data_IF_450069966812
#
_entry.id   IF_450069966812
#
_cell.length_a   1.000
_cell.length_b   1.000
_cell.length_c   1.000
_cell.angle_alpha   90.00
_cell.angle_beta   90.00
_cell.angle_gamma   90.00
#
_symmetry.space_group_name_H-M   'P 1'
#
loop_
_entity.id
_entity.type
_entity.pdbx_description
1 polymer ?
#
# COMPACT_ATOMS: atom_id res chain seq x y z
N UNK A 1 -34.68 29.56 9.81
CA UNK A 1 -33.54 29.08 10.01
C UNK A 1 -33.12 28.88 11.73
N UNK A 2 -33.02 27.32 11.50
CA UNK A 2 -32.73 26.11 12.76
C UNK A 2 -32.85 24.72 12.37
N UNK A 3 -32.89 24.55 11.10
CA UNK A 3 -32.61 22.93 10.75
C UNK A 3 -31.08 23.13 10.10
N UNK A 4 -30.91 23.89 9.62
CA UNK A 4 -29.16 23.62 9.19
C UNK A 4 -28.44 23.45 10.60
N UNK A 5 -28.81 23.33 11.65
CA UNK A 5 -27.76 23.44 12.89
C UNK A 5 -28.00 22.72 13.92
N UNK A 6 -29.14 21.60 13.64
CA UNK A 6 -29.58 20.23 13.96
C UNK A 6 -29.17 18.81 13.45
N UNK A 7 -29.01 19.48 11.90
CA UNK A 7 -28.44 18.40 10.88
C UNK A 7 -26.92 18.44 11.36
N UNK A 8 -26.46 19.77 11.24
CA UNK A 8 -24.93 19.25 11.51
C UNK A 8 -24.34 18.44 12.96
N UNK A 9 -25.29 19.05 14.09
CA UNK A 9 -24.93 18.47 15.31
C UNK A 9 -25.35 16.76 15.04
N UNK A 10 -26.66 16.24 14.61
CA UNK A 10 -26.85 14.86 14.42
C UNK A 10 -25.40 14.25 13.20
N UNK A 11 -24.62 14.91 12.20
CA UNK A 11 -23.44 14.33 11.41
C UNK A 11 -22.60 14.52 12.00
N UNK A 12 -22.30 15.35 12.92
CA UNK A 12 -21.14 15.48 14.04
C UNK A 12 -21.06 14.60 14.73
N UNK A 13 -22.49 14.14 15.29
CA UNK A 13 -22.43 12.42 16.66
C UNK A 13 -22.43 11.82 16.13
N UNK A 14 -23.09 11.20 14.62
CA UNK A 14 -23.11 9.92 13.79
C UNK A 14 -21.31 10.10 13.74
N UNK A 15 -20.58 11.15 13.29
CA UNK A 15 -19.38 10.85 12.95
C UNK A 15 -18.69 11.13 14.05
N UNK A 16 -18.56 11.09 15.29
CA UNK A 16 -17.79 10.80 16.24
C UNK A 16 -18.46 9.51 17.19
N UNK A 17 -19.80 8.83 16.81
CA UNK A 17 -20.00 7.73 17.57
C UNK A 17 -19.72 6.59 16.40
N UNK A 18 -19.31 6.93 15.09
CA UNK A 18 -18.97 5.73 14.07
C UNK A 18 -16.84 5.75 14.44
N UNK A 19 -16.69 7.11 14.93
CA UNK A 19 -15.57 7.41 15.06
C UNK A 19 -15.23 6.54 16.45
N UNK A 20 -15.28 6.48 17.44
CA UNK A 20 -15.36 6.02 18.43
C UNK A 20 -15.42 4.09 18.48
N UNK A 21 -16.49 4.15 18.20
CA UNK A 21 -16.61 2.40 17.74
C UNK A 21 -15.83 2.05 16.95
N UNK A 22 -14.71 2.91 15.92
CA UNK A 22 -14.06 2.41 15.00
C UNK A 22 -12.61 2.35 16.15
N UNK A 23 -12.29 3.34 16.87
CA UNK A 23 -11.50 3.43 17.90
C UNK A 23 -11.79 2.16 18.77
N UNK A 24 -12.94 1.88 19.40
CA UNK A 24 -12.84 1.22 19.62
C UNK A 24 -12.16 -0.42 19.03
N UNK A 25 -12.70 -0.85 17.63
CA UNK A 25 -12.56 -1.72 16.93
C UNK A 25 -10.70 -1.81 16.93
N UNK A 26 -10.63 -0.85 16.44
CA UNK A 26 -8.99 -0.78 16.17
C UNK A 26 -8.01 -1.19 17.20
N UNK A 27 -8.79 -0.63 18.65
CA UNK A 27 -8.19 -0.81 20.18
C UNK A 27 -8.13 -2.12 20.29
N UNK A 28 -9.24 -3.09 20.01
CA UNK A 28 -9.59 -4.48 19.71
C UNK A 28 -8.60 -5.00 19.14
N UNK A 29 -8.11 -4.53 17.71
CA UNK A 29 -7.51 -5.37 17.22
C UNK A 29 -5.92 -5.31 17.45
N UNK A 30 -5.59 -3.61 17.85
CA UNK A 30 -4.09 -3.46 18.44
C UNK A 30 -3.75 -4.67 19.16
N UNK A 31 -5.43 -4.84 20.24
CA UNK A 31 -4.64 -5.93 21.48
C UNK A 31 -4.96 -7.43 21.00
N UNK A 32 -5.95 -7.82 19.96
CA UNK A 32 -5.26 -9.23 19.46
C UNK A 32 -4.51 -9.13 18.88
N UNK A 33 -3.68 -8.73 18.02
CA UNK A 33 -2.55 -8.63 17.50
C UNK A 33 -1.17 -8.57 18.53
N UNK A 34 -1.49 -7.94 19.09
CA UNK A 34 -0.13 -7.95 20.39
C UNK A 34 -0.50 -9.12 21.42
N UNK A 35 -1.25 -9.77 21.27
CA UNK A 35 -1.16 -11.30 21.47
C UNK A 35 -0.56 -12.35 20.77
N UNK A 36 0.52 -11.92 20.67
CA UNK A 36 1.66 -12.48 20.12
C UNK A 36 2.04 -13.90 20.20
N UNK A 37 0.74 -14.42 19.85
CA UNK A 37 0.98 -16.09 19.45
C UNK A 37 -0.18 -16.60 18.55
N UNK A 38 0.12 -16.93 17.81
CA UNK A 38 -0.21 -18.18 16.61
C UNK A 38 -1.17 -17.71 15.70
N UNK A 39 -0.80 -17.36 14.17
CA UNK A 39 -0.20 -18.03 13.47
C UNK A 39 -0.14 -17.01 11.83
N UNK A 40 0.50 -16.94 10.99
CA UNK A 40 0.73 -16.81 9.70
C UNK A 40 -0.51 -16.05 8.71
N UNK A 41 -1.44 -17.13 9.46
CA UNK A 41 -2.93 -16.76 8.71
C UNK A 41 -3.99 -15.68 8.78
N UNK A 42 -3.30 -15.68 10.34
CA UNK A 42 -3.85 -14.00 11.51
C UNK A 42 -3.14 -12.96 10.62
N UNK A 43 -2.17 -12.98 10.72
CA UNK A 43 -1.74 -11.39 10.15
C UNK A 43 -2.00 -11.16 8.35
N UNK A 44 -1.80 -12.21 7.91
CA UNK A 44 -2.03 -11.87 6.31
C UNK A 44 -3.33 -11.66 6.32
N UNK A 45 -4.91 -12.13 7.15
CA UNK A 45 -6.15 -11.92 7.34
C UNK A 45 -6.33 -10.32 8.07
N UNK A 46 -5.48 -9.98 8.92
CA UNK A 46 -5.53 -8.62 9.27
C UNK A 46 -5.37 -7.39 8.36
N UNK A 47 -3.99 -7.79 7.68
CA UNK A 47 -3.20 -7.19 6.32
C UNK A 47 -4.73 -7.45 5.08
N UNK A 48 -5.22 -7.92 4.74
CA UNK A 48 -6.12 -8.26 3.66
C UNK A 48 -7.49 -7.56 3.98
N UNK A 49 -7.70 -7.29 5.60
CA UNK A 49 -8.54 -6.60 5.91
C UNK A 49 -8.24 -4.73 6.45
N UNK A 50 -7.28 -4.87 6.16
CA UNK A 50 -6.68 -3.15 6.34
C UNK A 50 -6.64 -2.37 5.03
N UNK A 51 -6.35 -3.63 4.01
CA UNK A 51 -6.06 -3.09 2.55
C UNK A 51 -7.87 -3.18 1.97
N UNK A 52 -8.88 -4.21 2.17
CA UNK A 52 -10.11 -3.84 2.09
C UNK A 52 -10.53 -2.52 2.85
N UNK A 53 -10.35 -2.24 3.97
CA UNK A 53 -10.62 -0.61 4.56
C UNK A 53 -10.47 0.47 3.86
N UNK A 54 -8.98 0.31 3.53
CA UNK A 54 -8.22 1.15 2.71
C UNK A 54 -8.58 1.53 1.28
N UNK A 55 -9.32 0.61 0.54
CA UNK A 55 -9.57 0.71 -0.23
C UNK A 55 -11.09 0.57 -0.89
N UNK A 56 -11.84 1.37 0.48
CA UNK A 56 -13.13 0.67 0.55
C UNK A 56 -13.71 2.66 0.30
N UNK A 57 -12.88 3.17 0.11
CA UNK A 57 -13.31 4.71 -0.21
C UNK A 57 -14.22 5.78 1.43
N UNK A 58 -14.64 4.77 2.12
CA UNK A 58 -15.19 4.94 3.34
C UNK A 58 -14.49 6.07 4.25
N UNK A 59 -12.61 5.70 4.57
CA UNK A 59 -12.08 6.41 5.11
C UNK A 59 -11.34 7.52 4.72
N UNK A 60 -12.24 8.48 4.94
CA UNK A 60 -11.80 10.32 4.26
C UNK A 60 -11.11 10.45 5.22
N UNK A 61 -9.71 11.28 4.89
CA UNK A 61 -9.31 12.55 5.91
C UNK A 61 -8.12 11.45 7.08
N UNK A 62 -8.13 11.83 7.90
CA UNK A 62 -7.20 11.52 9.01
C UNK A 62 -7.36 10.05 9.20
N UNK A 63 -8.40 9.40 9.28
CA UNK A 63 -8.44 7.56 9.10
C UNK A 63 -7.27 6.77 7.84
N UNK A 64 -7.28 7.72 6.78
CA UNK A 64 -6.81 6.85 5.58
C UNK A 64 -5.31 6.47 6.10
N UNK A 65 -4.87 7.62 6.51
CA UNK A 65 -3.09 7.91 6.66
C UNK A 65 -3.33 6.61 8.14
N UNK A 66 -3.61 6.62 9.33
CA UNK A 66 -3.70 5.89 10.25
C UNK A 66 -3.62 4.27 9.83
N UNK A 67 -4.51 4.50 9.27
CA UNK A 67 -4.79 2.48 8.50
C UNK A 67 -3.94 2.41 7.69
N UNK A 68 -3.08 3.12 6.49
CA UNK A 68 -1.67 3.08 6.10
C UNK A 68 -0.95 2.95 6.79
N UNK A 69 -0.54 3.41 7.61
CA UNK A 69 0.66 3.16 9.05
C UNK A 69 0.60 1.69 9.67
N UNK A 70 -0.66 1.96 9.54
CA UNK A 70 -1.49 0.35 10.36
C UNK A 70 -0.52 -0.68 9.75
N UNK A 71 -0.80 -0.40 8.09
CA UNK A 71 -0.81 -1.67 6.96
C UNK A 71 0.44 -1.60 6.65
N UNK A 72 1.45 -0.42 6.60
CA UNK A 72 3.28 -0.48 6.94
C UNK A 72 3.85 -1.11 7.80
N UNK A 73 3.31 -1.24 9.04
CA UNK A 73 3.85 -1.48 10.04
C UNK A 73 3.52 -3.37 9.98
N UNK A 74 2.23 -3.85 10.14
CA UNK A 74 2.21 -5.01 9.83
C UNK A 74 2.92 -5.63 8.82
N UNK A 75 2.89 -5.38 7.41
CA UNK A 75 3.58 -5.48 6.62
C UNK A 75 5.35 -6.12 6.85
N UNK A 76 5.56 -4.43 7.11
CA UNK A 76 6.95 -4.34 7.77
C UNK A 76 7.74 -5.22 8.28
N UNK A 77 6.87 -5.46 9.77
CA UNK A 77 7.01 -6.55 10.35
C UNK A 77 6.61 -8.38 10.47
N UNK A 78 6.02 -7.94 9.21
CA UNK A 78 6.11 -9.99 8.35
C UNK A 78 7.11 -9.74 7.69
N UNK A 79 7.85 -8.97 7.20
CA UNK A 79 8.76 -9.04 6.23
C UNK A 79 10.22 -8.75 7.06
N UNK A 80 10.04 -8.15 8.31
CA UNK A 80 11.11 -8.50 9.29
C UNK A 80 11.07 -9.48 10.45
N UNK A 81 10.16 -10.12 10.48
CA UNK A 81 9.96 -11.46 11.11
C UNK A 81 10.39 -12.81 10.39
N UNK A 82 10.75 -12.55 8.64
CA UNK A 82 11.41 -13.70 7.53
C UNK A 82 10.04 -14.86 7.37
N UNK A 83 8.83 -13.93 7.47
CA UNK A 83 7.56 -14.87 7.06
C UNK A 83 7.42 -14.50 5.81
N UNK A 84 7.07 -15.51 5.27
CA UNK A 84 6.55 -15.52 3.09
C UNK A 84 5.25 -14.30 3.49
N UNK A 85 5.71 -13.58 2.56
CA UNK A 85 4.61 -12.55 2.37
C UNK A 85 4.25 -12.92 0.96
N UNK A 86 2.98 -12.52 0.81
CA UNK A 86 1.88 -12.64 -0.37
C UNK A 86 3.22 -11.32 -1.47
N UNK A 87 2.79 -11.84 -2.54
CA UNK A 87 3.08 -10.29 -3.49
C UNK A 87 2.53 -9.46 -3.83
N UNK A 88 1.00 -9.66 -3.40
CA UNK A 88 0.12 -8.72 -3.14
C UNK A 88 -0.08 -7.88 -2.41
N UNK A 89 0.29 -8.53 -1.21
CA UNK A 89 0.67 -7.48 -0.07
C UNK A 89 2.11 -6.18 -0.41
N UNK A 90 2.64 -6.56 -1.12
CA UNK A 90 4.13 -5.94 -1.29
C UNK A 90 4.03 -4.96 -2.18
N UNK A 91 2.88 -5.59 -3.17
CA UNK A 91 2.24 -4.34 -4.35
C UNK A 91 1.44 -3.61 -3.59
N UNK A 92 0.82 -3.79 -2.79
CA UNK A 92 0.01 -2.85 -1.72
C UNK A 92 1.14 -1.95 -1.49
N UNK A 93 1.93 -2.84 -0.50
CA UNK A 93 2.26 -1.58 0.26
C UNK A 93 3.54 -0.55 -0.09
N UNK A 94 4.00 -0.93 -1.52
CA UNK A 94 3.85 -0.04 -2.92
C UNK A 94 3.55 0.88 -2.98
N UNK A 95 2.17 0.50 -3.38
CA UNK A 95 1.43 1.76 -4.11
C UNK A 95 0.75 2.86 -2.74
N UNK A 96 0.90 2.21 -1.42
CA UNK A 96 0.63 2.91 -0.06
C UNK A 96 1.85 4.05 -0.32
N UNK A 97 3.15 3.63 -0.30
CA UNK A 97 4.05 4.14 -0.33
C UNK A 97 4.37 5.41 -1.30
N UNK A 98 3.78 5.13 -2.41
CA UNK A 98 3.60 5.75 -3.48
C UNK A 98 2.35 7.49 -3.55
N UNK A 99 1.40 7.03 -2.76
CA UNK A 99 0.56 7.93 -1.89
C UNK A 99 0.89 8.86 -0.92
N UNK A 100 1.59 8.05 0.03
CA UNK A 100 2.72 9.19 0.86
C UNK A 100 3.73 10.07 0.00
N UNK A 101 4.62 9.50 -1.15
CA UNK A 101 5.46 10.23 -1.62
C UNK A 101 6.96 9.32 -1.03
N UNK A 102 6.64 8.38 -0.18
CA UNK A 102 7.88 7.84 0.56
C UNK A 102 8.76 7.16 -0.28
N UNK A 103 9.53 7.97 -1.33
CA UNK A 103 10.62 7.26 -2.44
C UNK A 103 11.61 6.18 -1.43
N UNK A 104 12.00 6.88 -0.56
CA UNK A 104 12.71 6.03 -0.11
C UNK A 104 12.54 4.64 0.55
N UNK A 105 11.65 4.60 1.32
CA UNK A 105 11.09 2.91 1.66
C UNK A 105 10.54 2.22 0.66
N UNK A 106 10.16 2.58 -0.80
CA UNK A 106 9.24 2.23 -1.87
C UNK A 106 10.87 1.80 -2.57
N UNK A 107 11.69 2.78 -3.01
CA UNK A 107 13.12 2.16 -3.69
C UNK A 107 13.94 0.56 -2.89
N UNK A 108 14.03 0.97 -1.29
CA UNK A 108 14.09 -0.57 -0.61
C UNK A 108 12.97 -1.32 -0.71
N UNK A 109 11.66 -1.44 -0.77
CA UNK A 109 11.03 -2.06 -1.08
C UNK A 109 11.33 -2.86 -2.41
N UNK A 110 11.36 -1.76 -3.36
CA UNK A 110 11.35 -2.11 -4.94
C UNK A 110 12.32 -3.49 -4.76
N UNK A 111 14.24 -3.07 -4.19
CA UNK A 111 15.26 -3.76 -4.29
C UNK A 111 14.58 -5.41 -4.03
N UNK A 112 13.67 -5.41 -2.81
CA UNK A 112 13.59 -6.82 -2.48
C UNK A 112 12.58 -7.71 -3.52
N UNK A 113 11.68 -6.74 -3.96
CA UNK A 113 10.71 -6.64 -5.26
C UNK A 113 11.81 -7.73 -6.08
N UNK A 114 12.69 -6.93 -6.85
CA UNK A 114 13.36 -7.78 -7.59
C UNK A 114 14.16 -8.94 -7.46
N UNK A 115 14.54 -8.74 -6.09
CA UNK A 115 15.70 -10.26 -5.53
C UNK A 115 14.28 -11.33 -5.11
N UNK A 116 12.95 -10.80 -4.98
CA UNK A 116 11.90 -11.89 -5.21
C UNK A 116 11.36 -12.60 -6.23
N UNK A 117 11.05 -11.81 -7.08
CA UNK A 117 10.52 -11.96 -8.37
C UNK A 117 10.84 -11.27 -9.46
N UNK A 118 12.17 -11.47 -10.25
CA UNK A 118 13.37 -10.63 -11.11
C UNK A 118 12.54 -10.56 -12.58
N UNK A 119 11.87 -11.18 -12.89
CA UNK A 119 11.23 -11.63 -14.21
C UNK A 119 9.92 -11.26 -14.13
N UNK A 120 8.75 -10.66 -12.96
CA UNK A 120 7.74 -10.26 -13.12
C UNK A 120 7.29 -8.84 -13.58
N UNK A 121 6.73 -8.95 -14.61
CA UNK A 121 6.37 -7.30 -15.26
C UNK A 121 5.99 -6.62 -14.46
N UNK A 122 5.06 -6.82 -13.26
CA UNK A 122 4.49 -6.22 -12.95
C UNK A 122 4.91 -5.25 -11.58
N UNK A 123 5.92 -5.85 -11.18
CA UNK A 123 7.51 -4.91 -10.81
C UNK A 123 8.42 -4.27 -11.33
N UNK A 124 8.64 -4.31 -12.60
CA UNK A 124 8.97 -3.74 -14.04
C UNK A 124 8.36 -2.49 -14.27
N UNK A 125 6.53 -2.35 -13.76
CA UNK A 125 5.78 -1.34 -14.04
C UNK A 125 5.82 -0.36 -12.87
N UNK A 126 5.63 -1.07 -11.96
CA UNK A 126 5.63 -0.35 -10.63
C UNK A 126 7.13 0.30 -10.49
N UNK A 127 7.86 -0.01 -10.69
CA UNK A 127 9.47 0.90 -11.04
C UNK A 127 9.57 1.44 -11.85
N UNK A 128 8.73 1.61 -13.19
CA UNK A 128 8.97 2.99 -14.34
C UNK A 128 7.86 3.73 -13.79
N UNK A 129 6.46 3.24 -12.85
CA UNK A 129 5.35 4.34 -12.25
C UNK A 129 6.09 4.84 -11.08
N UNK A 130 6.89 4.64 -10.68
CA UNK A 130 7.73 4.81 -9.55
C UNK A 130 8.93 6.50 -10.22
N UNK A 131 9.59 5.96 -11.16
CA UNK A 131 9.96 7.15 -11.92
C UNK A 131 9.47 8.07 -12.41
N UNK A 132 8.46 7.85 -13.44
CA UNK A 132 7.22 9.06 -13.73
C UNK A 132 6.84 9.98 -12.44
N UNK A 133 6.82 8.89 -11.42
CA UNK A 133 5.83 10.05 -10.48
C UNK A 133 7.40 10.80 -9.63
N UNK A 134 8.36 10.61 -9.79
CA UNK A 134 9.40 11.01 -9.36
C UNK A 134 9.96 12.53 -10.19
N UNK A 135 9.24 12.46 -11.37
CA UNK A 135 10.22 12.61 -12.66
C UNK A 135 11.34 12.96 -12.71
N UNK A 136 11.71 11.68 -12.62
CA UNK A 136 13.38 11.20 -12.81
C UNK A 136 14.09 11.28 -14.25
N UNK A 137 14.45 11.97 -15.22
CA UNK A 137 15.11 11.86 -16.27
C UNK A 137 16.56 10.45 -16.63
N UNK A 138 16.85 10.62 -15.48
CA UNK A 138 18.38 9.84 -14.63
C UNK A 138 17.83 8.64 -14.68
N UNK A 139 16.81 8.63 -14.26
CA UNK A 139 16.08 6.96 -13.59
C UNK A 139 15.71 6.32 -14.56
N UNK A 140 14.79 7.23 -15.71
CA UNK A 140 14.62 6.37 -16.35
C UNK A 140 15.11 5.94 -17.99
N UNK A 141 16.21 6.74 -18.04
CA UNK A 141 17.41 6.56 -18.68
C UNK A 141 18.14 4.87 -18.29
N UNK A 142 17.98 4.60 -16.91
CA UNK A 142 18.53 3.49 -16.15
C UNK A 142 17.64 2.55 -16.45
N UNK A 143 16.41 2.84 -16.22
CA UNK A 143 15.72 1.62 -16.46
C UNK A 143 15.78 1.36 -17.41
N UNK A 144 15.46 1.90 -18.95
CA UNK A 144 16.20 1.13 -20.19
C UNK A 144 17.08 0.43 -20.09
N UNK A 145 17.96 0.69 -19.62
CA UNK A 145 19.53 -0.13 -19.53
C UNK A 145 19.35 -1.60 -18.65
N UNK A 146 18.66 -1.31 -18.03
CA UNK A 146 18.19 -2.53 -16.88
C UNK A 146 16.78 -3.54 -18.01
N UNK A 147 16.11 -3.01 -18.00
CA UNK A 147 15.40 -3.59 -19.07
C UNK A 147 15.69 -4.25 -20.75
N UNK A 148 16.78 -3.91 -20.88
CA UNK A 148 17.59 -4.06 -21.89
C UNK A 148 18.52 -5.47 -21.56
N UNK A 149 18.37 -5.42 -20.59
CA UNK A 149 19.55 -6.31 -19.55
C UNK A 149 18.93 -7.78 -19.17
N UNK A 150 17.77 -7.92 -18.93
CA UNK A 150 16.40 -8.60 -18.31
C UNK A 150 15.70 -8.96 -19.01
N UNK A 151 15.68 -10.41 -19.54
CA UNK A 151 14.91 -11.14 -20.44
C UNK A 151 13.16 -11.23 -19.46
N UNK A 152 12.34 -10.17 -19.61
CA UNK A 152 10.86 -10.14 -19.02
C UNK A 152 10.05 -10.10 -20.17
N UNK A 153 9.15 -10.53 -20.07
CA UNK A 153 7.88 -11.17 -21.11
C UNK A 153 6.96 -9.79 -20.53
N UNK A 154 6.36 -8.80 -21.31
CA UNK A 154 5.82 -8.21 -21.06
C UNK A 154 4.57 -8.55 -21.94
N UNK A 155 2.72 -8.36 -21.25
CA UNK A 155 1.78 -8.39 -21.87
C UNK A 155 1.86 -6.97 -22.95
N UNK A 156 0.86 -7.34 -23.94
CA UNK A 156 0.64 -6.17 -25.32
C UNK A 156 -0.05 -4.97 -24.57
N UNK A 157 -0.38 -4.71 -23.57
CA UNK A 157 -1.45 -2.96 -23.01
C UNK A 157 0.45 -2.92 -22.34
N UNK A 158 1.26 -3.93 -21.57
CA UNK A 158 2.31 -2.90 -20.80
C UNK A 158 3.17 -3.22 -22.05
N UNK A 159 3.01 -3.57 -22.90
CA UNK A 159 4.28 -2.82 -24.29
C UNK A 159 3.40 -1.68 -24.34
N UNK A 160 2.76 -1.46 -24.90
CA UNK A 160 2.02 -0.17 -25.34
C UNK A 160 2.29 1.06 -24.23
N UNK A 161 2.38 0.64 -23.04
CA UNK A 161 2.98 1.53 -22.05
C UNK A 161 3.98 2.00 -22.13
N UNK A 162 5.03 0.69 -22.02
CA UNK A 162 6.12 1.21 -22.44
C UNK A 162 6.79 2.01 -23.49
N UNK A 163 6.39 2.03 -24.99
CA UNK A 163 6.30 2.03 -26.07
C UNK A 163 6.27 3.91 -25.87
N UNK A 164 5.35 4.17 -24.78
CA UNK A 164 4.46 5.65 -24.86
C UNK A 164 5.57 6.25 -24.07
N UNK A 165 6.67 5.87 -23.13
CA UNK A 165 7.61 6.25 -22.11
C UNK A 165 9.09 6.23 -22.84
N UNK A 166 8.99 5.52 -23.88
CA UNK A 166 10.42 5.39 -24.60
C UNK A 166 11.09 6.60 -25.26
#
# INVERSE_FOLDING_TARGET
>A
MNEDIEVVHYATTILSELTAKYDEHLHQLKQYAKKKTESLDRRHKYADFLNHYIESEIAEGHYDLTLKQAYINEVEDLLAGDFPVKKLHLLTLAEIYQSLGDFASLERLLTKLFELFPDDQDIWMLKLDTIVLKKSSSDLKRFWQDLEQNHVYFSAENKAKLAFWQ
#
